data_IF_344602350989
#
_entry.id   IF_344602350989
#
_cell.length_a   1.000
_cell.length_b   1.000
_cell.length_c   1.000
_cell.angle_alpha   90.00
_cell.angle_beta   90.00
_cell.angle_gamma   90.00
#
_symmetry.space_group_name_H-M   'P 1'
#
loop_
_entity.id
_entity.type
_entity.pdbx_description
1 polymer ?
#
# COMPACT_ATOMS: atom_id res chain seq x y z
N UNK A 1 18.15 -10.40 0.84
CA UNK A 1 16.43 -10.47 0.85
C UNK A 1 16.22 -10.05 1.80
N UNK A 2 14.91 -9.27 1.97
CA UNK A 2 14.05 -8.50 3.13
C UNK A 2 13.47 -9.40 3.89
N UNK A 3 13.73 -9.55 4.93
CA UNK A 3 12.71 -10.59 5.83
C UNK A 3 12.16 -10.46 6.65
N UNK A 4 10.99 -10.71 7.18
CA UNK A 4 9.89 -11.07 8.78
C UNK A 4 10.09 -12.23 8.83
N UNK A 5 9.77 -12.14 10.73
CA UNK A 5 9.89 -13.93 11.02
C UNK A 5 7.86 -13.62 10.86
N UNK A 6 8.09 -14.88 10.72
CA UNK A 6 6.31 -15.18 10.53
C UNK A 6 5.71 -15.10 9.15
N UNK A 7 4.44 -14.49 8.73
CA UNK A 7 3.38 -14.64 7.76
C UNK A 7 3.28 -13.19 7.96
N UNK A 8 3.45 -11.72 7.62
CA UNK A 8 2.44 -10.77 7.14
C UNK A 8 1.88 -9.82 6.07
N UNK A 9 1.04 -9.75 5.98
CA UNK A 9 0.09 -8.24 5.14
C UNK A 9 0.58 -6.74 5.84
N UNK A 10 0.93 -6.01 5.02
CA UNK A 10 0.73 -4.64 5.07
C UNK A 10 0.14 -3.56 3.81
N UNK A 11 -0.79 -3.56 4.28
CA UNK A 11 -1.91 -2.35 3.60
C UNK A 11 -1.19 -0.83 3.59
N UNK A 12 -0.94 0.18 2.72
CA UNK A 12 -0.29 1.60 2.63
C UNK A 12 -0.61 2.11 1.50
N UNK A 13 -1.01 3.53 1.94
CA UNK A 13 -0.84 4.37 0.70
C UNK A 13 0.18 4.46 -0.62
N UNK A 14 -0.16 4.18 -1.57
CA UNK A 14 0.87 4.42 -3.05
C UNK A 14 1.50 5.71 -3.04
N UNK A 15 2.62 5.40 -2.46
CA UNK A 15 3.73 6.88 -2.24
C UNK A 15 5.33 6.24 -2.68
N UNK A 16 6.14 6.97 -4.12
CA UNK A 16 7.31 6.73 -4.17
C UNK A 16 8.60 6.03 -2.77
N UNK A 17 8.11 6.62 -1.96
CA UNK A 17 8.90 6.10 -0.45
C UNK A 17 8.33 4.83 0.10
N UNK A 18 6.96 4.60 -0.35
CA UNK A 18 6.19 2.89 0.42
C UNK A 18 7.31 2.46 -0.70
N UNK A 19 6.94 1.87 -2.01
CA UNK A 19 7.93 1.48 -3.10
C UNK A 19 9.15 1.41 -2.87
N UNK A 20 9.68 1.87 -2.71
CA UNK A 20 10.88 2.24 -2.07
C UNK A 20 11.59 0.69 -1.25
N UNK A 21 10.85 1.58 0.35
CA UNK A 21 11.30 0.71 1.12
C UNK A 21 10.58 -0.54 1.21
N UNK A 22 9.55 -1.44 0.82
CA UNK A 22 8.85 -2.62 0.83
C UNK A 22 9.61 -3.64 -0.48
N UNK A 23 10.62 -2.71 -1.20
CA UNK A 23 10.77 -3.07 -2.52
C UNK A 23 10.90 -4.69 -2.80
N UNK A 24 11.71 -5.39 -1.51
CA UNK A 24 11.77 -7.09 -1.80
C UNK A 24 10.84 -7.63 -1.05
N UNK A 25 9.17 -7.28 -1.21
CA UNK A 25 8.11 -8.31 -0.60
C UNK A 25 7.24 -8.24 -1.86
N UNK A 26 6.56 -9.19 -2.05
CA UNK A 26 5.46 -9.06 -3.34
C UNK A 26 4.27 -7.94 -3.41
N UNK A 27 4.34 -7.02 -3.96
CA UNK A 27 3.56 -5.75 -4.05
C UNK A 27 2.29 -5.99 -5.00
N UNK A 28 1.35 -5.90 -4.35
CA UNK A 28 -0.12 -5.59 -5.56
C UNK A 28 -0.38 -4.00 -5.35
N UNK A 29 -0.90 -3.33 -5.86
CA UNK A 29 -1.37 -2.33 -6.32
C UNK A 29 -3.24 -2.11 -6.42
N UNK A 30 -3.63 -1.69 -5.31
CA UNK A 30 -5.26 -1.42 -5.67
C UNK A 30 -6.01 -0.17 -5.39
N UNK A 31 -6.78 0.33 -6.60
CA UNK A 31 -7.38 1.37 -6.39
C UNK A 31 -8.58 1.64 -5.44
N UNK A 32 -8.22 2.74 -4.91
CA UNK A 32 -9.82 3.04 -3.05
C UNK A 32 -10.07 4.17 -3.72
N UNK A 33 -11.29 4.77 -3.15
CA UNK A 33 -12.21 5.35 -3.43
C UNK A 33 -11.76 6.25 -1.90
N UNK A 34 -11.11 7.47 -1.50
CA UNK A 34 -11.03 8.14 -0.05
C UNK A 34 -11.99 8.84 0.09
N UNK A 35 -12.80 8.88 1.35
CA UNK A 35 -14.12 9.35 1.74
C UNK A 35 -13.85 10.27 2.71
N UNK A 36 -12.49 10.54 3.11
CA UNK A 36 -12.62 11.83 4.87
C UNK A 36 -11.39 13.01 3.68
N UNK A 37 -12.50 14.17 3.61
CA UNK A 37 -12.29 15.71 3.66
C UNK A 37 -13.55 15.72 3.05
N UNK A 38 -14.22 16.93 3.88
CA UNK A 38 -15.50 17.43 3.60
C UNK A 38 -15.37 17.93 2.30
N UNK A 39 -16.38 18.12 1.36
CA UNK A 39 -16.74 18.79 -0.15
C UNK A 39 -16.51 18.12 -1.01
N UNK A 40 -17.01 16.49 -0.80
CA UNK A 40 -17.66 16.04 -1.94
C UNK A 40 -16.85 15.33 -3.34
N UNK A 41 -15.29 15.87 -3.25
CA UNK A 41 -14.69 15.09 -4.33
C UNK A 41 -13.78 13.85 -4.19
N UNK A 42 -14.14 12.34 -4.00
CA UNK A 42 -13.65 11.77 -3.54
C UNK A 42 -12.32 11.79 -4.51
N UNK A 43 -11.41 11.78 -4.44
CA UNK A 43 -9.99 11.60 -5.32
C UNK A 43 -9.79 10.45 -5.68
N UNK A 44 -9.78 9.45 -6.79
CA UNK A 44 -8.87 8.42 -6.81
C UNK A 44 -7.21 8.46 -6.51
N UNK A 45 -7.38 7.86 -5.85
CA UNK A 45 -6.00 7.25 -4.73
C UNK A 45 -6.12 5.62 -4.78
N UNK A 46 -4.80 4.91 -4.68
CA UNK A 46 -4.55 3.69 -4.38
C UNK A 46 -3.77 3.90 -3.01
N UNK A 47 -3.58 2.20 -2.93
CA UNK A 47 -2.63 1.72 -1.81
C UNK A 47 -1.90 0.17 -2.70
N UNK A 48 -1.07 0.58 -1.77
CA UNK A 48 -0.06 -1.14 -1.83
C UNK A 48 -0.17 -2.00 -0.92
N UNK A 49 -0.13 -3.54 -1.49
CA UNK A 49 -0.33 -4.42 -0.52
C UNK A 49 0.87 -5.11 -0.72
N UNK A 50 1.55 -5.22 0.82
CA UNK A 50 2.26 -6.27 0.33
C UNK A 50 2.80 -7.25 1.28
N UNK A 51 2.81 -8.75 1.03
CA UNK A 51 3.10 -9.64 1.78
C UNK A 51 4.55 -10.36 2.09
N UNK A 52 4.35 -11.19 2.64
CA UNK A 52 6.20 -11.93 3.42
C UNK A 52 6.13 -12.96 2.38
N UNK A 53 4.59 -13.80 2.28
CA UNK A 53 4.75 -14.87 1.35
C UNK A 53 3.92 -14.88 0.07
#
# INVERSE_FOLDING_TARGET
MSTMKGSAILTINDHPAMRKTFKGFRMESVDINYTIGGAGTGKSRRELIFQTR
#
